data_IF_204330082247
#
_entry.id   IF_204330082247
#
_cell.length_a   1.000
_cell.length_b   1.000
_cell.length_c   1.000
_cell.angle_alpha   90.00
_cell.angle_beta   90.00
_cell.angle_gamma   90.00
#
_symmetry.space_group_name_H-M   'P 1'
#
loop_
_entity.id
_entity.type
_entity.pdbx_description
1 polymer ?
#
# COMPACT_ATOMS: atom_id res chain seq x y z
N UNK A 1 -9.98 -31.02 0.13
CA UNK A 1 -9.49 -30.76 1.54
C UNK A 1 -9.91 -29.51 1.92
N UNK A 2 -10.82 -29.27 2.96
CA UNK A 2 -11.12 -27.85 3.50
C UNK A 2 -9.69 -27.34 4.41
N UNK A 3 -9.58 -26.18 4.90
CA UNK A 3 -8.69 -25.29 5.24
C UNK A 3 -9.43 -25.36 6.65
N UNK A 4 -8.30 -24.75 7.60
CA UNK A 4 -8.77 -24.70 8.95
C UNK A 4 -8.79 -22.99 9.24
N UNK A 5 -9.41 -22.85 10.66
CA UNK A 5 -9.66 -21.08 10.61
C UNK A 5 -8.21 -20.32 10.62
N UNK A 6 -7.45 -21.20 11.73
CA UNK A 6 -6.08 -20.57 11.93
C UNK A 6 -5.05 -20.43 10.69
N UNK A 7 -4.98 -22.01 9.60
CA UNK A 7 -4.47 -21.44 8.40
C UNK A 7 -5.17 -20.67 7.43
N UNK A 8 -6.23 -20.32 7.49
CA UNK A 8 -6.91 -18.83 6.60
C UNK A 8 -6.67 -17.72 7.54
N UNK A 9 -6.39 -17.54 8.33
CA UNK A 9 -6.25 -16.19 9.37
C UNK A 9 -4.34 -16.32 9.13
N UNK A 10 -3.78 -17.04 9.07
CA UNK A 10 -2.22 -16.60 8.89
C UNK A 10 -1.86 -16.60 7.21
N UNK A 11 -2.56 -17.38 6.48
CA UNK A 11 -2.43 -16.45 5.07
C UNK A 11 -3.24 -15.33 5.05
N UNK A 12 -4.26 -14.94 4.93
CA UNK A 12 -5.25 -13.23 5.09
C UNK A 12 -3.91 -12.24 5.80
N UNK A 13 -3.28 -13.21 6.88
CA UNK A 13 -2.19 -12.15 7.29
C UNK A 13 -1.23 -11.59 6.80
N UNK A 14 -0.68 -12.49 6.11
CA UNK A 14 0.43 -12.33 5.11
C UNK A 14 0.12 -11.14 3.78
N UNK A 15 -1.04 -12.29 3.14
CA UNK A 15 -1.16 -11.53 1.83
C UNK A 15 -2.00 -10.13 1.72
N UNK A 16 -2.69 -9.39 2.90
CA UNK A 16 -3.12 -8.09 3.44
C UNK A 16 -2.35 -7.39 3.47
N UNK A 17 -1.04 -6.94 3.73
CA UNK A 17 0.59 -6.15 3.55
C UNK A 17 0.95 -6.39 2.33
N UNK A 18 1.04 -7.45 1.61
CA UNK A 18 1.38 -7.45 0.25
C UNK A 18 0.19 -6.47 -0.96
N UNK A 19 -0.95 -7.10 -0.58
CA UNK A 19 -2.01 -6.30 -1.31
C UNK A 19 -2.01 -4.67 -1.19
N UNK A 20 -1.69 -4.19 0.05
CA UNK A 20 -1.66 -2.84 0.81
C UNK A 20 -0.22 -2.43 -0.24
N UNK A 21 1.10 -2.63 -0.31
CA UNK A 21 2.32 -2.49 -0.64
C UNK A 21 2.22 -2.73 -1.92
N UNK A 22 1.32 -3.51 -3.03
CA UNK A 22 1.28 -3.65 -4.26
C UNK A 22 0.80 -2.28 -4.55
N UNK A 23 -0.27 -1.47 -4.31
CA UNK A 23 -1.09 -0.13 -4.49
C UNK A 23 -0.22 0.85 -4.36
N UNK A 24 0.68 0.92 -3.18
CA UNK A 24 1.41 2.00 -3.13
C UNK A 24 2.94 1.87 -4.17
N UNK A 25 3.13 0.70 -4.62
CA UNK A 25 3.75 0.51 -5.34
C UNK A 25 3.56 0.92 -7.00
N UNK A 26 2.08 0.75 -7.79
CA UNK A 26 1.32 1.05 -8.43
C UNK A 26 1.33 2.76 -8.09
N UNK A 27 1.06 3.28 -7.00
CA UNK A 27 0.89 4.50 -7.57
C UNK A 27 1.87 5.65 -7.18
N UNK A 28 3.56 4.68 -7.15
CA UNK A 28 4.93 5.06 -7.53
C UNK A 28 5.09 5.07 -8.77
N UNK A 29 5.12 4.01 -9.21
CA UNK A 29 5.10 3.39 -10.85
C UNK A 29 4.44 4.63 -11.84
N UNK A 30 2.99 5.04 -11.50
CA UNK A 30 2.33 6.01 -12.12
C UNK A 30 2.42 7.02 -12.06
N UNK A 31 3.36 7.85 -10.97
CA UNK A 31 3.57 9.21 -10.57
C UNK A 31 4.84 9.05 -11.48
N UNK A 32 6.08 8.36 -11.63
CA UNK A 32 7.26 8.18 -12.12
C UNK A 32 6.58 8.86 -13.49
N UNK A 33 6.06 7.64 -13.96
CA UNK A 33 5.19 7.89 -15.73
C UNK A 33 4.80 9.56 -15.87
N UNK A 34 4.03 9.95 -14.69
CA UNK A 34 3.45 10.83 -14.94
C UNK A 34 4.98 12.35 -15.58
N UNK A 35 5.96 12.15 -14.07
CA UNK A 35 7.19 13.10 -14.16
C UNK A 35 7.82 12.78 -15.75
N UNK A 36 7.72 11.56 -15.90
CA UNK A 36 8.32 11.59 -17.70
C UNK A 36 7.79 12.28 -18.36
N UNK A 37 6.39 12.39 -18.69
CA UNK A 37 5.55 13.07 -19.68
C UNK A 37 5.44 14.03 -19.33
N UNK A 38 5.93 15.06 -18.45
CA UNK A 38 5.94 16.35 -18.50
C UNK A 38 7.22 17.05 -18.95
N UNK A 39 8.37 16.05 -18.80
CA UNK A 39 10.02 16.37 -18.81
C UNK A 39 9.67 16.36 -20.81
N UNK A 40 9.11 15.24 -21.07
CA UNK A 40 9.29 14.99 -21.99
C UNK A 40 8.46 16.11 -23.02
N UNK A 41 6.97 17.10 -22.22
CA UNK A 41 6.38 18.43 -22.98
C UNK A 41 7.39 19.44 -23.01
N UNK A 42 8.90 19.40 -21.81
CA UNK A 42 9.71 20.68 -21.93
C UNK A 42 10.55 20.72 -22.99
N UNK A 43 10.52 19.40 -23.95
CA UNK A 43 11.11 19.13 -25.20
C UNK A 43 11.32 20.42 -26.45
N UNK A 44 12.03 21.06 -26.90
CA UNK A 44 11.92 21.77 -27.93
C UNK A 44 10.94 21.16 -28.99
N UNK A 45 10.27 22.56 -29.50
CA UNK A 45 9.37 22.50 -30.52
C UNK A 45 7.71 21.56 -30.38
N UNK A 46 7.62 21.18 -28.99
CA UNK A 46 6.72 20.57 -28.38
C UNK A 46 5.39 21.80 -28.20
N UNK A 47 4.69 21.57 -28.31
CA UNK A 47 3.37 22.30 -27.99
C UNK A 47 2.80 22.27 -26.77
N UNK A 48 2.02 23.30 -25.75
CA UNK A 48 2.48 23.34 -24.25
C UNK A 48 1.10 22.02 -23.90
N UNK A 49 0.21 22.12 -24.52
CA UNK A 49 -1.20 21.63 -24.80
C UNK A 49 -1.28 19.74 -25.19
N UNK A 50 0.24 19.65 -25.39
CA UNK A 50 0.59 18.10 -25.98
C UNK A 50 0.40 17.17 -25.04
N UNK A 51 -0.22 16.14 -25.41
CA UNK A 51 -0.14 14.85 -24.12
C UNK A 51 -1.14 15.46 -22.81
N UNK A 52 -2.07 16.65 -22.92
CA UNK A 52 -2.84 17.15 -21.67
C UNK A 52 -4.11 15.80 -21.61
N UNK A 53 -4.68 15.55 -22.43
CA UNK A 53 -6.05 14.10 -22.21
C UNK A 53 -5.33 12.96 -21.15
N UNK A 54 -3.87 12.70 -21.67
CA UNK A 54 -3.04 11.49 -21.20
C UNK A 54 -2.93 12.03 -19.90
N UNK A 55 -2.43 12.98 -19.67
CA UNK A 55 -1.85 13.46 -18.61
C UNK A 55 -3.39 13.60 -17.59
N UNK A 56 -4.24 14.20 -17.95
CA UNK A 56 -6.01 14.30 -17.07
C UNK A 56 -6.14 12.47 -16.87
N UNK A 57 -5.85 12.11 -17.72
CA UNK A 57 -6.31 10.52 -17.51
C UNK A 57 -5.45 9.51 -16.34
N UNK A 58 -3.88 9.62 -16.36
CA UNK A 58 -3.08 9.52 -15.50
C UNK A 58 -3.72 10.03 -14.34
N UNK A 59 -3.96 11.65 -14.05
CA UNK A 59 -4.10 12.14 -12.81
C UNK A 59 -5.23 11.34 -12.37
N UNK A 60 -6.32 11.16 -12.81
CA UNK A 60 -7.73 10.08 -12.48
C UNK A 60 -7.41 8.61 -11.75
N UNK A 61 -6.51 8.38 -12.50
CA UNK A 61 -6.10 6.74 -12.16
C UNK A 61 -5.38 6.54 -11.12
N UNK A 62 -3.98 8.05 -10.80
CA UNK A 62 -3.55 8.12 -9.59
C UNK A 62 -4.63 8.60 -8.71
N UNK A 63 -5.80 9.04 -8.46
CA UNK A 63 -6.72 9.61 -7.46
C UNK A 63 -7.68 8.11 -7.26
N UNK A 64 -7.91 6.97 -7.87
CA UNK A 64 -8.50 6.07 -8.06
C UNK A 64 -7.77 5.18 -7.02
N UNK A 65 -5.83 5.66 -7.64
CA UNK A 65 -5.05 4.06 -6.67
C UNK A 65 -5.35 4.73 -5.37
N UNK A 66 -5.30 6.01 -4.84
CA UNK A 66 -5.37 6.84 -3.65
C UNK A 66 -6.90 6.07 -2.86
N UNK A 67 -7.78 6.41 -3.56
CA UNK A 67 -9.45 5.97 -3.33
C UNK A 67 -9.47 4.11 -2.71
N UNK A 68 -8.76 3.23 -3.55
CA UNK A 68 -8.58 2.01 -3.26
C UNK A 68 -7.53 1.80 -2.05
N UNK A 69 -6.43 2.43 -1.80
CA UNK A 69 -6.01 2.44 -0.84
C UNK A 69 -6.30 2.70 0.22
N UNK A 70 -7.36 3.49 0.86
CA UNK A 70 -8.58 3.97 1.43
C UNK A 70 -9.55 2.92 1.99
N UNK A 71 -10.36 2.18 0.98
CA UNK A 71 -10.49 1.15 0.96
C UNK A 71 -10.15 -0.47 1.78
N UNK A 72 -8.85 -0.71 0.74
CA UNK A 72 -7.52 -1.61 1.46
C UNK A 72 -7.60 -1.43 3.11
N UNK A 73 -7.29 -0.36 3.44
CA UNK A 73 -7.36 0.25 4.97
C UNK A 73 -8.56 -0.11 5.46
N UNK A 74 -9.60 -0.08 4.93
CA UNK A 74 -10.90 -0.58 5.85
C UNK A 74 -11.11 -2.03 6.02
N UNK A 75 -10.62 -2.66 4.68
CA UNK A 75 -11.00 -4.05 4.54
C UNK A 75 -9.77 -4.51 5.69
N UNK A 76 -8.47 -4.35 5.86
CA UNK A 76 -7.93 -4.78 6.86
C UNK A 76 -8.28 -4.65 8.36
N UNK A 77 -9.30 -3.00 8.73
CA UNK A 77 -9.91 -2.97 9.74
C UNK A 77 -10.93 -3.69 10.06
N UNK A 78 -11.75 -3.95 8.85
CA UNK A 78 -12.84 -5.12 9.01
C UNK A 78 -12.42 -6.55 9.73
N UNK A 79 -11.50 -7.08 8.57
CA UNK A 79 -10.72 -8.22 8.70
C UNK A 79 -9.93 -8.80 10.01
N UNK A 80 -9.25 -7.33 10.68
CA UNK A 80 -8.93 -7.38 12.65
C UNK A 80 -10.43 -7.63 13.06
N UNK A 81 -11.57 -7.09 13.02
CA UNK A 81 -12.71 -6.86 13.54
C UNK A 81 -13.08 -8.29 13.39
N UNK A 82 -13.31 -9.26 12.26
CA UNK A 82 -13.82 -10.53 12.04
C UNK A 82 -12.75 -11.47 13.04
N UNK A 83 -11.59 -11.49 13.06
CA UNK A 83 -10.64 -12.44 13.42
C UNK A 83 -10.93 -12.32 14.85
N UNK A 84 -10.98 -11.11 15.53
CA UNK A 84 -11.75 -10.70 17.21
C UNK A 84 -13.09 -11.74 17.34
N UNK A 85 -14.41 -11.30 16.19
CA UNK A 85 -15.23 -12.05 16.48
C UNK A 85 -15.03 -13.64 16.69
N UNK A 86 -14.51 -14.47 16.00
CA UNK A 86 -14.28 -15.43 15.83
C UNK A 86 -12.99 -16.22 16.69
N UNK A 87 -12.74 -14.95 17.78
CA UNK A 87 -11.61 -15.74 18.27
C UNK A 87 -10.60 -16.29 17.76
N UNK A 88 -10.43 -16.06 16.36
CA UNK A 88 -9.42 -16.54 15.17
C UNK A 88 -7.82 -15.34 15.62
N UNK A 89 -7.95 -14.68 16.59
CA UNK A 89 -7.00 -13.96 16.76
C UNK A 89 -7.20 -13.60 17.85
N UNK A 90 -6.17 -14.16 19.04
CA UNK A 90 -5.87 -13.89 20.17
C UNK A 90 -5.89 -12.41 20.94
N UNK A 91 -6.89 -11.74 21.94
CA UNK A 91 -6.71 -10.30 22.28
C UNK A 91 -5.57 -10.94 23.33
N UNK A 92 -4.18 -10.95 22.90
CA UNK A 92 -2.81 -10.94 23.86
C UNK A 92 -2.38 -9.64 23.94
N UNK A 93 -2.45 -8.70 24.78
CA UNK A 93 -1.83 -7.59 25.20
C UNK A 93 -0.54 -7.48 24.73
N UNK A 94 0.19 -8.24 24.32
CA UNK A 94 1.75 -8.20 23.69
C UNK A 94 2.16 -7.58 21.83
N UNK A 95 1.04 -7.72 21.45
CA UNK A 95 1.04 -7.83 19.72
C UNK A 95 1.65 -6.67 19.73
N UNK A 96 1.34 -5.72 20.39
CA UNK A 96 1.65 -4.25 20.04
C UNK A 96 2.10 -3.58 21.31
N UNK A 97 3.31 -3.43 21.11
CA UNK A 97 4.21 -2.32 22.09
C UNK A 97 3.38 -0.93 22.97
N UNK A 98 3.01 -0.76 23.68
CA UNK A 98 2.38 0.51 24.20
C UNK A 98 2.89 1.54 23.76
N UNK A 99 4.10 1.96 23.63
CA UNK A 99 4.47 2.31 22.78
C UNK A 99 5.57 2.14 21.32
N UNK A 100 5.18 2.95 20.42
CA UNK A 100 6.12 2.64 19.17
C UNK A 100 7.11 3.13 19.30
N UNK A 101 8.21 2.25 19.93
CA UNK A 101 9.87 2.44 19.83
C UNK A 101 10.02 2.38 17.97
N UNK A 102 10.63 3.39 17.75
CA UNK A 102 11.76 3.49 16.94
C UNK A 102 12.64 2.93 17.28
N UNK A 103 13.03 2.03 17.04
CA UNK A 103 14.32 0.84 16.73
C UNK A 103 14.87 2.06 15.95
N UNK A 104 16.47 2.72 16.95
CA UNK A 104 17.29 3.45 16.07
C UNK A 104 18.03 2.33 14.99
N UNK A 105 18.09 2.17 13.90
CA UNK A 105 18.55 1.06 12.73
C UNK A 105 20.01 1.28 12.56
N UNK A 106 20.51 2.48 13.32
CA UNK A 106 21.81 2.86 13.59
C UNK A 106 22.95 1.96 14.24
N UNK A 107 22.32 1.30 15.16
CA UNK A 107 22.94 0.37 15.84
C UNK A 107 23.24 -1.05 15.16
N UNK A 108 22.71 -1.79 13.85
CA UNK A 108 23.15 -2.94 13.15
C UNK A 108 24.03 -2.88 11.98
N UNK A 109 24.36 -1.76 11.81
CA UNK A 109 24.76 -1.04 10.62
C UNK A 109 26.68 -1.21 11.02
N UNK A 110 27.14 -1.25 11.95
CA UNK A 110 28.25 -1.19 12.89
C UNK A 110 28.92 -2.50 12.79
N UNK A 111 28.24 -3.69 12.61
CA UNK A 111 29.09 -5.10 12.92
C UNK A 111 29.18 -6.16 11.57
N UNK A 112 29.01 -5.75 10.37
CA UNK A 112 29.72 -6.25 9.10
C UNK A 112 30.77 -5.72 8.48
#
# INVERSE_FOLDING_TARGET
MSITISAATARIARQLPEAELSLDSALLASARLMESMLLARQADGIATFTGQTALMRLAKTQRTLLESQNDMIRVHQELLGIGRDINAIADEPEACPDRAQLVDDAAMLRSA
#
